data_IF_687623018103
#
_entry.id   IF_687623018103
#
_cell.length_a   1.000
_cell.length_b   1.000
_cell.length_c   1.000
_cell.angle_alpha   90.00
_cell.angle_beta   90.00
_cell.angle_gamma   90.00
#
_symmetry.space_group_name_H-M   'P 1'
#
loop_
_entity.id
_entity.type
_entity.pdbx_description
1 polymer ?
#
# COMPACT_ATOMS: atom_id res chain seq x y z
N UNK A 1 -14.98 -11.27 -17.33
CA UNK A 1 -15.58 -11.15 -18.49
C UNK A 1 -13.72 -11.45 -18.93
N UNK A 2 -13.19 -12.31 -19.93
CA UNK A 2 -12.03 -12.49 -20.54
C UNK A 2 -11.42 -11.46 -21.47
N UNK A 3 -11.09 -10.34 -21.20
CA UNK A 3 -11.25 -9.13 -22.15
C UNK A 3 -9.80 -10.13 -23.31
N UNK A 4 -9.49 -10.06 -24.47
CA UNK A 4 -8.73 -10.21 -24.84
C UNK A 4 -8.63 -11.64 -25.72
N UNK A 5 -9.30 -12.41 -25.26
CA UNK A 5 -9.78 -13.80 -26.12
C UNK A 5 -10.35 -14.11 -27.25
N UNK A 6 -10.98 -14.53 -28.15
CA UNK A 6 -11.80 -14.40 -29.86
C UNK A 6 -12.61 -14.72 -28.61
N UNK A 7 -14.24 -14.15 -29.60
CA UNK A 7 -15.39 -13.91 -29.10
C UNK A 7 -16.38 -15.34 -29.27
N UNK A 8 -15.67 -16.25 -30.14
CA UNK A 8 -15.95 -17.55 -29.66
C UNK A 8 -15.49 -18.35 -29.16
N UNK A 9 -14.27 -18.13 -28.18
CA UNK A 9 -13.74 -19.09 -27.07
C UNK A 9 -13.94 -18.70 -25.83
N UNK A 10 -14.74 -19.61 -25.11
CA UNK A 10 -14.84 -19.77 -23.62
C UNK A 10 -13.78 -21.14 -22.84
N UNK A 11 -13.28 -20.02 -22.16
CA UNK A 11 -12.80 -20.88 -21.17
C UNK A 11 -12.83 -20.98 -19.48
N UNK A 12 -13.33 -21.87 -18.86
CA UNK A 12 -13.73 -22.11 -17.51
C UNK A 12 -12.36 -23.08 -16.95
N UNK A 13 -12.11 -22.73 -15.71
CA UNK A 13 -10.91 -23.91 -14.93
C UNK A 13 -10.92 -23.31 -13.73
N UNK A 14 -10.88 -24.27 -12.42
CA UNK A 14 -10.70 -24.15 -11.03
C UNK A 14 -9.25 -24.37 -10.92
N UNK A 15 -9.32 -23.52 -9.31
CA UNK A 15 -8.23 -23.98 -8.68
C UNK A 15 -8.75 -24.22 -6.99
N UNK A 16 -7.90 -24.88 -6.15
CA UNK A 16 -8.25 -24.81 -4.88
C UNK A 16 -7.51 -23.93 -4.34
N UNK A 17 -6.67 -23.20 -4.45
CA UNK A 17 -6.35 -22.56 -3.61
C UNK A 17 -5.74 -20.82 -4.87
N UNK A 18 -5.68 -19.59 -4.06
CA UNK A 18 -5.76 -18.45 -4.72
C UNK A 18 -4.28 -18.52 -5.26
N UNK A 19 -2.97 -18.90 -4.64
CA UNK A 19 -1.95 -19.08 -5.44
C UNK A 19 -1.42 -19.87 -6.68
N UNK A 20 -2.58 -20.32 -7.10
CA UNK A 20 -2.82 -21.52 -7.74
C UNK A 20 -3.47 -20.82 -9.36
N UNK A 21 -4.42 -20.05 -8.79
CA UNK A 21 -5.16 -19.64 -10.15
C UNK A 21 -4.44 -18.74 -11.45
N UNK A 22 -3.50 -18.12 -10.69
CA UNK A 22 -2.46 -17.46 -11.90
C UNK A 22 -1.73 -18.68 -13.06
N UNK A 23 -1.43 -19.50 -12.20
CA UNK A 23 -0.51 -20.63 -12.94
C UNK A 23 -1.71 -21.48 -13.60
N UNK A 24 -2.80 -21.75 -13.00
CA UNK A 24 -3.66 -22.60 -13.63
C UNK A 24 -4.51 -21.93 -15.07
N UNK A 25 -4.90 -20.21 -14.89
CA UNK A 25 -5.08 -19.34 -15.70
C UNK A 25 -4.51 -19.17 -17.40
N UNK A 26 -3.06 -19.12 -16.55
CA UNK A 26 -2.03 -18.89 -17.61
C UNK A 26 -1.89 -20.18 -18.77
N UNK A 27 -2.00 -21.03 -18.30
CA UNK A 27 -2.04 -22.53 -18.60
C UNK A 27 -3.38 -22.69 -19.00
N UNK A 28 -4.44 -22.37 -19.05
CA UNK A 28 -5.58 -22.91 -19.87
C UNK A 28 -5.49 -21.74 -21.04
N UNK A 29 -4.98 -20.51 -20.94
CA UNK A 29 -5.19 -19.33 -22.07
C UNK A 29 -4.17 -19.80 -23.13
N UNK A 30 -3.03 -20.37 -22.41
CA UNK A 30 -1.73 -21.08 -23.49
C UNK A 30 -2.50 -22.11 -24.35
N UNK A 31 -2.87 -23.09 -23.79
CA UNK A 31 -3.58 -24.30 -24.05
C UNK A 31 -4.76 -23.77 -25.36
N UNK A 32 -5.34 -22.54 -25.03
CA UNK A 32 -6.76 -21.79 -25.99
C UNK A 32 -6.13 -21.46 -27.22
N UNK A 33 -4.91 -20.64 -26.96
CA UNK A 33 -4.29 -20.08 -28.04
C UNK A 33 -3.36 -20.57 -28.34
N UNK A 34 -3.02 -21.59 -28.31
CA UNK A 34 -2.12 -22.37 -28.86
C UNK A 34 -0.05 -22.05 -29.36
N UNK A 35 -0.24 -21.10 -27.72
CA UNK A 35 1.21 -20.67 -27.44
C UNK A 35 2.07 -21.31 -26.44
N UNK A 36 3.44 -20.19 -26.33
CA UNK A 36 4.20 -20.66 -25.14
C UNK A 36 3.34 -19.86 -23.92
N UNK A 37 3.13 -20.92 -22.72
CA UNK A 37 2.90 -20.20 -21.70
C UNK A 37 3.65 -18.70 -20.26
N UNK A 38 4.58 -19.09 -21.16
CA UNK A 38 5.50 -18.12 -20.74
C UNK A 38 5.52 -16.39 -21.07
N UNK A 39 4.82 -16.70 -22.78
CA UNK A 39 4.44 -15.44 -22.93
C UNK A 39 2.86 -14.74 -22.55
N UNK A 40 2.46 -15.14 -21.80
CA UNK A 40 1.04 -14.94 -21.14
C UNK A 40 1.37 -14.14 -19.84
N UNK A 41 0.90 -13.16 -19.25
CA UNK A 41 1.02 -12.56 -18.40
C UNK A 41 -0.43 -11.90 -17.33
N UNK A 42 -0.69 -12.59 -17.00
CA UNK A 42 -1.93 -12.91 -15.83
C UNK A 42 -1.87 -11.98 -14.90
N UNK A 43 -3.13 -11.20 -14.57
CA UNK A 43 -3.73 -10.47 -13.80
C UNK A 43 -4.93 -10.92 -13.10
N UNK A 44 -4.60 -11.28 -11.80
CA UNK A 44 -5.76 -11.38 -11.07
C UNK A 44 -6.20 -10.64 -10.14
N UNK A 45 -7.96 -10.68 -10.65
CA UNK A 45 -8.45 -9.50 -9.46
C UNK A 45 -9.34 -10.49 -8.88
N UNK A 46 -9.44 -10.83 -7.55
CA UNK A 46 -10.51 -11.12 -6.39
C UNK A 46 -11.88 -10.42 -6.40
N UNK A 47 -12.65 -10.88 -6.83
CA UNK A 47 -14.11 -10.85 -6.01
C UNK A 47 -14.56 -11.27 -4.96
N UNK A 48 -14.98 -10.44 -3.97
CA UNK A 48 -15.01 -11.26 -2.44
C UNK A 48 -16.90 -10.30 -2.81
N UNK A 49 -17.65 -11.12 -1.65
CA UNK A 49 -18.50 -10.57 -1.17
C UNK A 49 -18.41 -9.38 -0.67
N UNK A 50 -19.96 -8.08 -0.47
CA UNK A 50 -19.75 -7.20 -0.03
C UNK A 50 -18.95 -7.17 1.50
N UNK A 51 -19.58 -8.29 2.39
CA UNK A 51 -19.31 -8.34 3.69
C UNK A 51 -18.01 -8.54 4.21
N UNK A 52 -17.45 -9.49 2.81
CA UNK A 52 -15.86 -9.59 3.25
C UNK A 52 -14.85 -8.76 2.46
N UNK A 53 -15.14 -7.71 1.53
CA UNK A 53 -15.06 -6.57 0.69
C UNK A 53 -14.50 -5.66 1.55
N UNK A 54 -15.72 -4.59 2.17
CA UNK A 54 -15.76 -3.76 3.12
C UNK A 54 -15.26 -4.49 4.76
N UNK A 55 -15.11 -5.42 4.94
CA UNK A 55 -13.98 -6.11 6.34
C UNK A 55 -12.50 -5.90 5.89
N UNK A 56 -11.82 -6.27 4.51
CA UNK A 56 -10.84 -6.03 4.19
C UNK A 56 -10.30 -4.44 3.63
N UNK A 57 -11.26 -3.71 3.16
CA UNK A 57 -10.87 -2.14 2.76
C UNK A 57 -11.01 -1.95 4.03
N UNK A 58 -11.71 -2.23 5.09
CA UNK A 58 -11.19 -1.22 6.85
C UNK A 58 -10.13 -1.76 7.67
N UNK A 59 -9.63 -2.94 6.83
CA UNK A 59 -7.99 -3.42 7.68
C UNK A 59 -7.14 -2.79 6.85
N UNK A 60 -7.63 -2.62 5.68
CA UNK A 60 -6.11 -1.87 4.13
C UNK A 60 -5.96 -0.44 5.09
N UNK A 61 -7.26 0.11 5.12
CA UNK A 61 -7.20 1.45 5.58
C UNK A 61 -6.39 1.71 6.74
N UNK A 62 -7.15 1.11 7.98
CA UNK A 62 -6.70 1.05 9.37
C UNK A 62 -5.25 0.71 9.02
N UNK A 63 -4.25 0.31 8.46
CA UNK A 63 -2.88 -0.19 8.18
C UNK A 63 -2.33 0.99 7.65
N UNK A 64 -2.64 1.97 6.42
CA UNK A 64 -2.43 3.14 5.80
C UNK A 64 -2.09 4.20 6.95
N UNK A 65 -3.47 4.50 7.43
CA UNK A 65 -3.61 5.42 8.69
C UNK A 65 -2.33 5.42 9.60
N UNK A 66 -2.16 4.10 10.33
CA UNK A 66 -0.95 3.66 11.41
C UNK A 66 0.27 3.74 10.34
N UNK A 67 0.53 3.33 9.36
CA UNK A 67 2.07 3.68 8.74
C UNK A 67 1.99 5.14 8.39
N UNK A 68 0.95 6.29 8.38
CA UNK A 68 1.19 7.55 8.48
C UNK A 68 1.31 8.13 9.60
N UNK A 69 0.44 7.90 10.84
CA UNK A 69 0.56 8.37 12.55
C UNK A 69 2.05 7.35 12.75
N UNK A 70 3.00 6.26 12.49
CA UNK A 70 3.97 6.38 12.59
C UNK A 70 4.89 7.33 11.89
N UNK A 71 4.80 7.53 10.63
CA UNK A 71 6.00 8.33 9.76
C UNK A 71 5.79 9.61 10.60
N UNK A 72 4.20 10.48 11.04
CA UNK A 72 4.44 11.71 11.52
C UNK A 72 5.10 11.68 12.82
N UNK A 73 4.75 10.54 13.91
CA UNK A 73 5.20 10.84 14.86
C UNK A 73 7.14 10.75 15.36
N UNK A 74 7.11 9.58 14.23
CA UNK A 74 8.55 9.85 13.79
C UNK A 74 9.34 11.44 13.39
N UNK A 75 8.77 12.08 12.55
CA UNK A 75 8.56 13.29 12.39
C UNK A 75 8.85 14.56 13.20
N UNK A 76 7.54 14.42 14.10
CA UNK A 76 7.37 14.80 15.20
C UNK A 76 8.13 14.99 16.64
N UNK A 77 8.97 14.07 16.76
CA UNK A 77 9.77 13.80 17.75
C UNK A 77 11.07 13.95 16.93
N UNK A 78 11.30 13.90 15.81
CA UNK A 78 13.28 14.38 15.38
C UNK A 78 12.76 15.85 15.47
N UNK A 79 11.67 16.83 15.04
CA UNK A 79 11.50 17.98 15.01
C UNK A 79 11.30 18.46 16.85
N UNK A 80 11.14 18.13 17.86
CA UNK A 80 10.41 18.31 19.13
C UNK A 80 12.55 18.18 19.61
N UNK A 81 13.27 17.60 19.08
CA UNK A 81 14.60 16.68 19.83
C UNK A 81 15.20 17.93 18.91
N UNK A 82 15.23 18.29 17.75
CA UNK A 82 16.16 19.62 16.89
C UNK A 82 15.66 20.87 18.14
N UNK A 83 14.18 20.98 18.54
CA UNK A 83 14.08 21.83 18.78
C UNK A 83 14.71 22.55 20.25
N UNK A 84 14.50 21.20 20.90
CA UNK A 84 15.00 21.46 22.40
C UNK A 84 17.05 21.30 22.80
N UNK A 85 17.46 20.80 21.33
CA UNK A 85 18.63 21.68 21.25
C UNK A 85 18.90 22.77 21.17
N UNK A 86 18.00 23.37 19.97
CA UNK A 86 18.33 24.76 19.59
C UNK A 86 17.99 25.83 20.70
N UNK A 87 16.90 25.04 21.93
CA UNK A 87 16.78 26.28 22.44
C UNK A 87 17.78 26.03 24.04
N UNK A 88 19.19 25.42 23.52
CA UNK A 88 20.01 25.02 24.51
C UNK A 88 20.06 23.89 25.45
N UNK A 89 19.49 23.09 25.89
CA UNK A 89 19.46 22.10 26.04
C UNK A 89 20.24 20.76 25.95
N UNK A 90 20.97 20.07 26.58
CA UNK A 90 21.42 18.76 26.97
C UNK A 90 20.74 18.07 26.11
N UNK A 91 21.49 17.18 25.12
CA UNK A 91 21.27 15.65 24.77
C UNK A 91 20.15 14.80 25.99
N UNK A 92 20.65 15.20 26.99
CA UNK A 92 20.33 14.15 28.44
C UNK A 92 18.49 14.66 28.92
N UNK A 93 18.83 16.17 28.76
CA UNK A 93 17.97 16.93 29.15
C UNK A 93 16.68 16.38 28.51
N UNK A 94 16.77 16.83 26.91
CA UNK A 94 16.26 16.64 25.69
C UNK A 94 15.67 15.16 25.34
N UNK A 95 16.12 14.20 26.33
CA UNK A 95 15.80 12.48 26.26
C UNK A 95 14.59 12.70 27.49
N UNK A 96 15.21 13.25 28.64
CA UNK A 96 14.16 13.50 29.84
C UNK A 96 13.28 13.76 29.46
N UNK A 97 13.05 14.93 28.80
CA UNK A 97 11.16 15.49 28.48
C UNK A 97 10.92 14.61 27.78
N UNK A 98 11.59 14.32 26.70
CA UNK A 98 10.78 13.32 25.36
C UNK A 98 10.95 11.75 25.92
N UNK A 99 11.31 11.71 27.21
CA UNK A 99 11.00 9.83 27.73
C UNK A 99 11.87 9.14 26.56
N UNK A 100 12.96 9.27 26.39
CA UNK A 100 14.21 8.74 24.96
C UNK A 100 15.65 8.87 25.82
N UNK A 101 16.44 8.00 25.49
CA UNK A 101 17.34 8.02 25.94
C UNK A 101 18.29 9.55 24.94
N UNK A 102 19.60 9.44 25.68
CA UNK A 102 20.30 10.40 25.17
C UNK A 102 20.44 10.20 23.43
N UNK A 103 20.97 8.65 23.78
CA UNK A 103 21.34 8.33 22.03
C UNK A 103 20.25 8.45 21.15
N UNK A 104 18.94 8.09 21.56
CA UNK A 104 18.09 7.98 20.87
C UNK A 104 17.69 9.41 20.15
N UNK A 105 18.28 10.41 21.13
CA UNK A 105 17.67 12.02 21.02
C UNK A 105 19.02 11.92 19.62
N UNK A 106 20.16 11.89 20.07
CA UNK A 106 21.12 12.05 19.03
C UNK A 106 20.90 11.61 17.80
N UNK A 107 20.10 10.15 17.71
CA UNK A 107 19.83 9.46 16.20
C UNK A 107 18.93 10.43 15.57
N UNK A 108 18.10 11.37 16.41
CA UNK A 108 16.94 12.20 16.02
C UNK A 108 17.22 13.26 15.20
N UNK A 109 17.62 13.68 16.36
CA UNK A 109 18.71 15.16 15.66
C UNK A 109 19.65 15.17 14.29
N UNK A 110 20.06 14.28 14.05
CA UNK A 110 21.38 13.70 13.28
C UNK A 110 20.76 13.31 11.99
N UNK A 111 19.38 12.35 11.86
CA UNK A 111 18.25 12.16 10.79
C UNK A 111 17.16 12.86 10.70
N UNK A 112 16.91 14.74 11.18
CA UNK A 112 15.89 15.48 11.04
C UNK A 112 16.46 16.26 9.56
N UNK A 113 15.27 16.16 8.41
CA UNK A 113 16.03 17.14 7.61
C UNK A 113 15.17 18.42 7.80
N UNK A 114 15.43 19.37 7.41
CA UNK A 114 14.89 20.97 7.46
C UNK A 114 13.59 20.91 7.50
N UNK A 115 13.37 21.79 8.80
CA UNK A 115 12.06 22.50 8.96
C UNK A 115 10.85 22.85 7.85
N UNK A 116 9.84 21.87 7.53
CA UNK A 116 8.53 22.39 7.34
C UNK A 116 7.28 21.63 7.94
N UNK A 117 6.76 22.34 8.45
CA UNK A 117 5.25 21.74 9.02
C UNK A 117 3.81 22.32 8.31
N UNK A 118 3.95 21.11 7.61
CA UNK A 118 2.04 20.68 7.28
C UNK A 118 1.88 19.76 5.90
N UNK A 119 1.83 18.74 6.57
CA UNK A 119 1.41 17.71 5.01
C UNK A 119 0.40 16.71 5.68
N UNK A 120 -0.51 16.56 7.01
CA UNK A 120 -0.94 15.15 7.76
C UNK A 120 -2.28 14.89 6.50
N UNK A 121 -2.99 15.95 6.28
CA UNK A 121 -3.78 15.47 5.04
C UNK A 121 -3.16 15.51 4.21
N UNK A 122 -2.35 16.08 3.60
CA UNK A 122 -1.50 15.39 2.11
C UNK A 122 -1.00 14.38 1.95
N UNK A 123 -0.23 14.02 3.24
CA UNK A 123 0.12 12.65 2.87
C UNK A 123 -0.77 12.00 2.98
N UNK A 124 -2.11 11.90 3.86
CA UNK A 124 -3.37 10.99 4.28
C UNK A 124 -4.10 10.87 2.55
N UNK A 125 -4.48 12.16 2.56
CA UNK A 125 -4.24 11.99 0.53
C UNK A 125 -3.64 11.72 -0.39
N UNK A 126 -2.78 11.69 -0.15
CA UNK A 126 -1.34 11.15 -0.87
C UNK A 126 -1.80 9.40 -0.68
N UNK A 127 -1.53 9.19 0.48
CA UNK A 127 -1.40 7.62 1.10
C UNK A 127 -2.75 6.80 0.27
N UNK A 128 -3.84 7.55 0.72
CA UNK A 128 -5.10 7.21 0.26
C UNK A 128 -5.05 7.04 -1.21
N UNK A 129 -4.62 8.15 -1.57
CA UNK A 129 -4.52 7.80 -3.29
C UNK A 129 -3.99 7.28 -4.29
N UNK A 130 -2.51 7.11 -3.55
CA UNK A 130 -1.55 6.16 -3.70
C UNK A 130 -2.34 4.55 -3.63
N UNK A 131 -3.16 4.34 -2.43
CA UNK A 131 -3.60 3.06 -2.39
C UNK A 131 -4.82 2.91 -2.89
N UNK A 132 -5.60 3.84 -3.55
CA UNK A 132 -6.62 4.19 -4.44
C UNK A 132 -5.96 3.86 -5.78
N UNK A 133 -5.13 4.43 -6.20
CA UNK A 133 -3.86 4.52 -7.65
C UNK A 133 -4.06 2.97 -7.99
N UNK A 134 -2.88 2.50 -7.10
CA UNK A 134 -2.64 1.03 -7.01
C UNK A 134 -4.04 0.26 -6.94
N UNK A 135 -4.98 0.35 -6.53
CA UNK A 135 -6.85 -0.68 -6.84
C UNK A 135 -7.03 -0.09 -8.29
N UNK A 136 -6.76 0.93 -8.88
CA UNK A 136 -7.92 1.56 -10.23
C UNK A 136 -7.33 1.10 -11.23
N UNK A 137 -5.59 0.84 -11.08
CA UNK A 137 -5.13 0.20 -12.27
C UNK A 137 -5.25 -1.14 -11.87
N UNK A 138 -5.99 -1.89 -11.05
CA UNK A 138 -6.45 -3.70 -10.97
C UNK A 138 -8.20 -3.38 -10.80
N UNK A 139 -8.52 -2.19 -11.78
CA UNK A 139 -10.36 -2.34 -11.84
C UNK A 139 -10.49 -2.55 -13.18
N UNK A 140 -11.49 -3.73 -13.83
CA UNK A 140 -11.67 -3.87 -14.98
C UNK A 140 -12.57 -3.16 -15.19
N UNK A 141 -12.98 -2.05 -15.71
CA UNK A 141 -14.17 -1.18 -16.92
C UNK A 141 -15.43 -2.04 -17.01
N UNK A 142 -16.09 -1.98 -16.00
CA UNK A 142 -17.57 -2.59 -16.66
C UNK A 142 -18.25 -1.53 -17.31
N UNK A 143 -17.88 -1.95 -18.66
CA UNK A 143 -19.36 -1.38 -20.25
C UNK A 143 -20.11 -2.16 -19.53
N UNK A 144 -21.95 -1.69 -18.95
CA UNK A 144 -22.48 -1.64 -18.80
C UNK A 144 -23.51 -1.54 -20.04
N UNK A 145 -24.24 -2.16 -20.97
CA UNK A 145 -25.37 -2.02 -21.83
C UNK A 145 -25.67 -3.52 -22.28
N UNK A 146 -26.98 -3.03 -22.85
CA UNK A 146 -28.07 -3.44 -21.89
C UNK A 146 -29.25 -4.73 -22.30
#
# INVERSE_FOLDING_TARGET
>A
MTSGLPSNMLGVSQARRLTEVEGVARRLIADLLEIDPSTVNVTVTVELPDELTRAVELALDATAIERAARAEAAQARSRAAAALIDARMTMREAGQVLGLSHQRIKQLVDRAPGNEPTDLMAQLETALTESRRARADTTPTRKATP
#
